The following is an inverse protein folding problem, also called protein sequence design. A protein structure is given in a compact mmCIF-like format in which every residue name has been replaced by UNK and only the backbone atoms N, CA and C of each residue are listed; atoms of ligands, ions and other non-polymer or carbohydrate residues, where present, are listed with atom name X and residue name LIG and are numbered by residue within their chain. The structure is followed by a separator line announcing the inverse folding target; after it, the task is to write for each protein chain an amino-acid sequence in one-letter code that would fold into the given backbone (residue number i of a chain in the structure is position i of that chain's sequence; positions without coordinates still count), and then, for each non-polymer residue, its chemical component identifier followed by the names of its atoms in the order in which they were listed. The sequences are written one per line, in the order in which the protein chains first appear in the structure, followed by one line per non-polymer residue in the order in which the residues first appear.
data_IF_456644887731
#
_entry.id   IF_456644887731
#
_cell.length_a   1.000
_cell.length_b   1.000
_cell.length_c   1.000
_cell.angle_alpha   90.00
_cell.angle_beta   90.00
_cell.angle_gamma   90.00
#
_symmetry.space_group_name_H-M   'P 1'
#
loop_
_entity.id
_entity.type
_entity.pdbx_description
1 polymer ?
#
# COMPACT_ATOMS: atom_id res chain seq x y z
N UNK A 1 9.12 7.87 -12.54
CA UNK A 1 8.53 6.80 -11.10
C UNK A 1 8.98 5.80 -11.52
N UNK A 2 7.47 5.21 -12.03
CA UNK A 2 7.47 4.08 -12.84
C UNK A 2 8.04 2.99 -13.83
N UNK A 3 9.24 3.33 -14.53
CA UNK A 3 10.16 3.29 -15.25
C UNK A 3 11.31 2.84 -13.97
N UNK A 4 11.93 3.66 -13.00
CA UNK A 4 12.42 3.41 -12.25
C UNK A 4 12.16 1.94 -11.64
N UNK A 5 10.96 1.74 -10.76
CA UNK A 5 10.81 0.41 -10.45
C UNK A 5 10.61 -0.64 -11.47
N UNK A 6 10.14 -0.36 -12.36
CA UNK A 6 10.43 -1.66 -13.86
C UNK A 6 11.93 -1.80 -14.06
N UNK A 7 12.81 -1.03 -13.67
CA UNK A 7 14.18 -0.96 -13.84
C UNK A 7 14.87 -2.13 -12.87
N UNK A 8 14.29 -1.51 -11.28
CA UNK A 8 14.84 -2.27 -9.94
C UNK A 8 14.09 -3.97 -10.35
N UNK A 9 13.02 -3.98 -10.75
CA UNK A 9 12.15 -5.44 -10.79
C UNK A 9 12.54 -6.39 -12.03
N UNK A 10 13.27 -5.96 -13.19
CA UNK A 10 14.01 -6.64 -14.02
C UNK A 10 15.44 -6.75 -13.37
N UNK A 11 16.36 -5.84 -12.73
CA UNK A 11 17.36 -5.98 -12.25
C UNK A 11 17.47 -7.21 -10.98
N UNK A 12 16.41 -6.91 -10.03
CA UNK A 12 16.18 -8.55 -9.27
C UNK A 12 15.96 -9.35 -9.61
N UNK A 13 15.36 -9.75 -10.96
CA UNK A 13 14.65 -10.82 -11.38
C UNK A 13 13.01 -11.23 -10.99
N UNK A 14 12.73 -10.19 -10.29
CA UNK A 14 10.87 -9.94 -9.52
C UNK A 14 9.90 -9.71 -10.04
N UNK A 15 9.91 -9.20 -11.61
CA UNK A 15 9.00 -9.15 -12.41
C UNK A 15 7.70 -10.02 -12.42
N UNK A 16 8.08 -10.89 -12.58
CA UNK A 16 7.08 -11.90 -12.49
C UNK A 16 6.05 -12.59 -10.51
N UNK A 17 7.16 -11.95 -9.82
CA UNK A 17 6.54 -12.46 -8.42
C UNK A 17 5.66 -10.88 -8.20
N UNK A 18 6.37 -10.22 -8.72
CA UNK A 18 5.47 -8.80 -8.37
C UNK A 18 3.75 -8.56 -9.38
N UNK A 19 4.29 -9.30 -10.21
CA UNK A 19 2.90 -9.09 -11.08
C UNK A 19 2.04 -10.39 -11.04
N UNK A 20 1.94 -11.15 -10.24
CA UNK A 20 1.78 -12.26 -9.35
C UNK A 20 0.67 -11.98 -8.54
N UNK A 21 1.46 -10.86 -7.56
CA UNK A 21 0.59 -10.27 -6.56
C UNK A 21 -0.53 -9.03 -6.88
N UNK A 22 -0.15 -8.92 -8.18
CA UNK A 22 -1.34 -7.73 -8.73
C UNK A 22 -2.69 -9.19 -9.18
N UNK A 23 -2.00 -10.14 -9.69
CA UNK A 23 -3.21 -10.91 -10.19
C UNK A 23 -3.89 -12.11 -9.10
N UNK A 24 -3.29 -11.86 -7.85
CA UNK A 24 -3.88 -12.41 -6.86
C UNK A 24 -5.02 -11.44 -6.49
N UNK A 25 -5.14 -9.96 -6.17
CA UNK A 25 -5.42 -9.02 -5.71
C UNK A 25 -6.94 -8.71 -6.67
N UNK A 26 -6.54 -9.01 -7.92
CA UNK A 26 -7.59 -8.78 -8.65
C UNK A 26 -8.58 -10.30 -8.55
N UNK A 27 -8.47 -11.40 -8.41
CA UNK A 27 -8.60 -12.52 -8.32
C UNK A 27 -9.90 -12.81 -7.04
N UNK A 28 -8.93 -11.82 -5.97
CA UNK A 28 -9.65 -11.74 -4.71
C UNK A 28 -10.67 -10.28 -4.34
N UNK A 29 -10.53 -9.75 -5.74
CA UNK A 29 -11.64 -8.65 -5.77
C UNK A 29 -11.36 -7.60 -5.20
N UNK A 30 -9.77 -7.27 -4.74
CA UNK A 30 -8.98 -6.41 -3.99
C UNK A 30 -8.71 -4.89 -4.89
N UNK A 31 -8.29 -5.21 -6.05
CA UNK A 31 -8.84 -4.58 -6.86
C UNK A 31 -9.43 -4.81 -8.49
N UNK A 32 -9.63 -3.65 -9.55
CA UNK A 32 -10.31 -4.13 -10.68
C UNK A 32 -9.31 -3.34 -11.90
N UNK A 33 -9.78 -3.76 -13.47
CA UNK A 33 -9.08 -3.07 -14.05
C UNK A 33 -10.26 -2.10 -14.70
N UNK A 34 -9.28 -1.03 -14.84
CA UNK A 34 -9.58 0.40 -15.18
C UNK A 34 -10.26 0.27 -16.66
N UNK A 35 -11.84 0.45 -17.60
CA UNK A 35 -11.56 0.85 -18.31
C UNK A 35 -11.30 2.08 -19.06
N UNK A 36 -10.31 2.40 -19.39
CA UNK A 36 -9.83 3.34 -20.34
C UNK A 36 -10.54 3.77 -21.82
N UNK A 37 -11.81 3.60 -21.84
CA UNK A 37 -12.52 3.77 -23.13
C UNK A 37 -13.69 4.82 -22.24
N UNK A 38 -13.66 5.28 -21.42
CA UNK A 38 -14.29 6.10 -20.72
C UNK A 38 -13.62 7.33 -20.75
N UNK A 39 -14.30 8.84 -21.32
CA UNK A 39 -14.01 10.06 -21.78
C UNK A 39 -13.95 10.53 -20.64
N UNK A 40 -12.49 10.52 -20.22
CA UNK A 40 -11.44 11.33 -19.02
C UNK A 40 -11.53 10.02 -17.76
N UNK A 41 -10.06 9.65 -17.04
CA UNK A 41 -9.90 8.66 -16.25
C UNK A 41 -9.95 10.19 -14.80
N UNK A 42 -11.03 10.35 -14.06
CA UNK A 42 -11.64 10.53 -13.34
C UNK A 42 -11.05 9.92 -12.06
N UNK A 43 -9.40 9.76 -12.08
CA UNK A 43 -8.58 9.22 -11.03
C UNK A 43 -6.99 9.99 -11.05
N UNK A 44 -6.63 9.24 -10.10
CA UNK A 44 -5.05 9.34 -9.18
C UNK A 44 -4.88 8.48 -9.00
N UNK A 45 -3.54 8.22 -9.89
CA UNK A 45 -2.57 7.32 -10.06
C UNK A 45 -1.60 7.50 -8.92
N UNK A 46 -1.59 6.62 -8.31
CA UNK A 46 -0.22 6.47 -6.79
C UNK A 46 0.47 5.74 -7.38
N UNK A 47 1.62 6.59 -7.16
CA UNK A 47 3.41 6.20 -7.13
C UNK A 47 3.39 4.83 -6.56
N UNK A 48 4.13 3.77 -7.28
CA UNK A 48 4.18 2.49 -6.18
C UNK A 48 5.74 1.85 -6.08
N UNK A 49 6.07 0.97 -5.19
CA UNK A 49 7.64 0.32 -5.68
C UNK A 49 7.31 -0.96 -4.60
N UNK A 50 8.05 -2.09 -4.77
CA UNK A 50 8.23 -3.13 -4.30
C UNK A 50 9.30 -2.81 -2.98
N UNK A 51 8.22 -3.78 -1.56
CA UNK A 51 8.99 -4.02 -0.29
C UNK A 51 9.29 -5.21 -0.62
N UNK A 52 10.42 -5.57 -0.69
CA UNK A 52 11.22 -7.40 -0.52
C UNK A 52 11.57 -7.15 0.76
N UNK A 53 11.36 -8.43 1.41
CA UNK A 53 11.34 -8.92 2.71
C UNK A 53 12.43 -10.50 2.64
N UNK A 54 13.40 -10.16 2.69
CA UNK A 54 14.28 -11.43 2.50
C UNK A 54 14.19 -12.37 4.08
N UNK A 55 13.15 -12.35 4.40
CA UNK A 55 12.85 -13.39 5.63
C UNK A 55 12.42 -14.42 5.13
N UNK A 56 13.01 -15.62 6.09
CA UNK A 56 12.85 -17.26 5.35
C UNK A 56 11.44 -17.44 6.40
N UNK A 57 10.57 -16.37 7.17
CA UNK A 57 9.87 -16.69 7.56
C UNK A 57 8.26 -15.74 7.16
N UNK A 58 9.07 -14.93 5.66
CA UNK A 58 7.69 -14.11 5.32
C UNK A 58 7.00 -15.22 4.22
N UNK A 59 5.43 -14.94 4.69
CA UNK A 59 4.93 -15.39 3.73
C UNK A 59 4.53 -15.04 2.10
N UNK A 60 5.00 -13.16 2.36
CA UNK A 60 5.02 -12.91 0.86
C UNK A 60 6.34 -12.50 0.75
N UNK A 61 7.02 -12.58 0.08
CA UNK A 61 8.49 -12.24 -0.25
C UNK A 61 8.68 -10.57 -0.83
N UNK A 62 7.73 -10.17 -1.78
CA UNK A 62 7.48 -8.98 -2.42
C UNK A 62 6.21 -8.05 -1.88
N UNK A 63 6.15 -7.35 -1.65
CA UNK A 63 4.69 -6.47 -1.66
C UNK A 63 4.55 -4.83 -2.48
N UNK A 64 3.51 -4.83 -2.93
CA UNK A 64 3.90 -3.38 -3.61
C UNK A 64 2.93 -2.75 -2.57
N UNK A 65 3.81 -1.76 -2.48
CA UNK A 65 3.80 -0.44 -1.30
C UNK A 65 3.06 1.04 -2.21
N UNK A 66 1.98 1.75 -2.16
CA UNK A 66 1.41 2.50 -2.95
C UNK A 66 2.07 3.98 -1.90
N UNK A 67 2.63 4.94 -2.53
CA UNK A 67 2.44 6.10 -1.95
C UNK A 67 1.26 7.44 -2.25
N UNK A 68 0.40 7.51 -1.12
CA UNK A 68 -0.65 8.22 -1.21
C UNK A 68 -0.39 9.79 -0.53
N UNK A 69 0.66 10.25 -0.13
CA UNK A 69 1.12 10.91 0.06
C UNK A 69 1.81 12.13 -0.96
N UNK A 70 1.87 10.86 -2.21
CA UNK A 70 2.63 11.83 -3.64
C UNK A 70 1.68 12.77 -4.17
N UNK A 71 2.24 13.86 -4.47
CA UNK A 71 0.88 14.92 -5.35
C UNK A 71 1.76 15.62 -6.22
N UNK A 72 0.72 16.02 -7.32
CA UNK A 72 1.68 17.05 -8.39
C UNK A 72 1.77 18.11 -7.68
N UNK A 73 2.29 18.97 -8.79
CA UNK A 73 2.79 20.72 -8.29
C UNK A 73 0.82 20.97 -8.15
N UNK A 74 1.18 21.60 -7.58
CA UNK A 74 -0.10 22.45 -6.85
C UNK A 74 -1.67 22.00 -6.82
N UNK A 75 -1.52 20.12 -6.49
CA UNK A 75 -2.59 19.82 -6.23
C UNK A 75 -2.12 18.82 -4.87
N UNK A 76 -3.46 18.96 -4.55
CA UNK A 76 -3.42 17.91 -3.17
C UNK A 76 -3.34 16.56 -3.14
N UNK A 77 -2.68 15.35 -2.50
CA UNK A 77 -2.52 14.48 -2.32
C UNK A 77 -3.51 13.62 -1.68
N UNK A 78 -3.58 12.13 -2.22
CA UNK A 78 -4.87 11.25 -1.64
C UNK A 78 -5.33 11.58 0.13
N UNK A 79 -3.82 11.84 0.84
CA UNK A 79 -3.97 11.69 2.38
C UNK A 79 -4.48 13.38 2.62
N UNK A 80 -4.43 14.18 1.24
CA UNK A 80 -5.17 15.32 1.93
C UNK A 80 -6.67 15.55 1.48
N UNK A 81 -6.82 14.72 0.74
CA UNK A 81 -8.33 14.08 0.62
C UNK A 81 -9.13 14.12 1.12
N UNK A 82 -8.57 13.09 2.25
CA UNK A 82 -9.44 12.04 3.12
C UNK A 82 -9.66 12.70 4.35
N UNK A 83 -10.97 12.21 4.76
CA UNK A 83 -10.94 13.00 5.88
C UNK A 83 -10.30 11.76 7.06
N UNK A 84 -9.50 12.08 8.42
CA UNK A 84 -8.47 11.49 9.23
C UNK A 84 -9.04 10.90 10.19
N UNK A 85 -10.24 11.33 9.98
CA UNK A 85 -11.37 10.60 11.31
C UNK A 85 -10.87 11.17 13.32
N UNK A 86 -11.23 10.38 13.85
CA UNK A 86 -10.91 10.45 15.19
C UNK A 86 -9.05 9.69 15.97
N UNK A 87 -8.37 10.32 16.21
CA UNK A 87 -7.18 9.92 16.83
C UNK A 87 -7.47 8.80 17.85
N UNK A 88 -7.52 7.20 17.69
CA UNK A 88 -7.72 6.81 18.68
C UNK A 88 -6.32 5.99 19.00
N UNK A 89 -5.37 6.44 18.54
CA UNK A 89 -4.32 5.76 18.95
C UNK A 89 -3.44 6.34 19.93
N UNK A 90 -3.65 7.53 20.38
CA UNK A 90 -3.57 8.01 21.76
C UNK A 90 -4.42 7.34 22.83
N UNK A 91 -5.09 6.33 22.81
CA UNK A 91 -5.74 5.72 23.53
C UNK A 91 -5.09 4.39 24.24
N UNK A 92 -4.34 4.05 23.36
CA UNK A 92 -3.46 2.82 23.01
C UNK A 92 -2.88 2.71 24.78
N UNK A 93 -1.67 3.14 25.05
CA UNK A 93 -1.34 3.45 26.59
C UNK A 93 -2.35 3.39 27.33
N UNK A 94 -3.29 4.01 27.43
CA UNK A 94 -4.27 3.93 28.49
C UNK A 94 -4.84 2.50 28.40
N UNK A 95 -5.00 1.35 27.11
CA UNK A 95 -5.91 0.52 27.30
C UNK A 95 -4.38 -0.82 27.47
N UNK A 96 -3.23 -0.47 27.07
CA UNK A 96 -2.17 -1.35 28.11
C UNK A 96 -1.93 -1.31 29.31
N UNK A 97 -2.11 0.19 30.09
CA UNK A 97 -1.66 -0.14 30.94
C UNK A 97 -3.09 -0.84 32.40
N UNK A 98 -4.30 -0.78 31.79
CA UNK A 98 -5.40 -1.56 32.03
C UNK A 98 -5.49 -2.75 31.96
N UNK A 99 -4.74 -3.16 30.91
CA UNK A 99 -4.71 -5.18 30.78
C UNK A 99 -3.13 -5.41 31.28
N UNK A 100 -2.24 -4.52 32.05
CA UNK A 100 -1.64 -4.94 32.96
C UNK A 100 -1.48 -4.64 34.15
N UNK A 101 -2.72 -4.15 34.59
CA UNK A 101 -3.18 -3.94 36.02
C UNK A 101 -3.86 -4.85 36.89
N UNK A 102 -4.17 -5.80 36.15
CA UNK A 102 -4.59 -7.18 36.82
C UNK A 102 -3.49 -8.39 36.81
N UNK A 103 -3.38 -9.19 38.17
CA UNK A 103 -2.77 -10.42 37.89
C UNK A 103 -2.31 -11.51 36.83
N UNK A 104 -4.00 -11.64 36.01
CA UNK A 104 -3.94 -12.14 34.99
C UNK A 104 -4.05 -11.32 33.92
N UNK A 105 -3.13 -10.74 32.67
CA UNK A 105 -3.53 -9.93 31.69
C UNK A 105 -2.91 -10.87 30.73
#
# INVERSE_FOLDING_TARGET
RLASTVGKLKNENLTDVYDQVFKEWLTEGVIEEVNCNESTPSGHYLPHRPVIKDSVYSTTKVRPVFDASAHEKEKPSLNHCLEKGLNLIEKIPAILLRFRENQIG
#
